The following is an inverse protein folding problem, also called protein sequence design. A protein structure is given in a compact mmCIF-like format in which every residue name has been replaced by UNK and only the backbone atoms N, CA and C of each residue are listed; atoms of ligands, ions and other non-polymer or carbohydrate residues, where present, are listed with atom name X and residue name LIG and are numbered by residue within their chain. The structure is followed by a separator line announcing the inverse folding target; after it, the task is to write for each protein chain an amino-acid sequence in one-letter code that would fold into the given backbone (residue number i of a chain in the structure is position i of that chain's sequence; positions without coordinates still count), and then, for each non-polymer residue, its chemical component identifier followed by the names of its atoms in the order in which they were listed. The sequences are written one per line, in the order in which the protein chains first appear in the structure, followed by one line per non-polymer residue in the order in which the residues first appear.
data_IF_769288881444
#
_entry.id   IF_769288881444
#
_cell.length_a   1.000
_cell.length_b   1.000
_cell.length_c   1.000
_cell.angle_alpha   90.00
_cell.angle_beta   90.00
_cell.angle_gamma   90.00
#
_symmetry.space_group_name_H-M   'P 1'
#
loop_
_entity.id
_entity.type
_entity.pdbx_description
1 polymer ?
#
# COMPACT_ATOMS: atom_id res chain seq x y z
N UNK A 1 23.91 0.47 -3.78
CA UNK A 1 22.16 1.32 -3.52
C UNK A 1 21.44 0.07 -3.89
N UNK A 2 21.78 -1.23 -4.63
CA UNK A 2 20.70 -2.25 -4.48
C UNK A 2 20.18 -2.51 -3.28
N UNK A 3 21.18 -3.06 -2.32
CA UNK A 3 21.49 -3.80 -1.21
C UNK A 3 19.63 -2.76 -0.34
N UNK A 4 20.30 -1.43 -0.62
CA UNK A 4 19.28 -0.12 0.36
C UNK A 4 17.78 -0.72 -0.28
N UNK A 5 17.44 -0.52 -1.65
CA UNK A 5 16.46 -1.42 -2.21
C UNK A 5 16.15 -2.44 -2.00
N UNK A 6 16.44 -3.81 -1.84
CA UNK A 6 15.99 -4.93 -1.39
C UNK A 6 15.54 -4.79 0.05
N UNK A 7 16.78 -3.91 1.28
CA UNK A 7 15.98 -3.77 2.61
C UNK A 7 14.74 -2.94 2.49
N UNK A 8 14.54 -1.71 1.78
CA UNK A 8 13.07 -1.43 1.53
C UNK A 8 12.20 -2.28 1.10
N UNK A 9 12.19 -3.35 0.01
CA UNK A 9 11.07 -4.17 -0.26
C UNK A 9 11.05 -5.22 0.57
N UNK A 10 12.16 -5.29 1.49
CA UNK A 10 11.93 -6.22 2.60
C UNK A 10 10.92 -5.62 3.82
N UNK A 11 11.32 -4.45 4.18
CA UNK A 11 10.59 -3.74 5.04
C UNK A 11 8.93 -3.60 4.61
N UNK A 12 9.03 -3.27 3.17
CA UNK A 12 7.68 -3.39 2.73
C UNK A 12 6.48 -4.43 2.75
N UNK A 13 7.08 -5.45 2.62
CA UNK A 13 6.90 -6.72 2.69
C UNK A 13 6.46 -6.84 3.87
N UNK A 14 7.12 -6.95 5.00
CA UNK A 14 6.71 -7.14 6.29
C UNK A 14 5.57 -6.09 6.86
N UNK A 15 5.42 -4.64 6.42
CA UNK A 15 4.47 -4.26 6.90
C UNK A 15 3.42 -4.51 5.98
N UNK A 16 3.37 -4.78 4.72
CA UNK A 16 2.10 -6.07 4.16
C UNK A 16 1.68 -6.54 5.51
N UNK A 17 2.71 -7.61 4.90
CA UNK A 17 2.17 -8.86 6.02
C UNK A 17 1.53 -8.20 7.36
N UNK A 18 2.01 -7.13 8.10
CA UNK A 18 1.49 -6.74 9.41
C UNK A 18 0.01 -6.14 9.21
N UNK A 19 -0.13 -5.53 7.61
CA UNK A 19 -1.52 -4.87 7.45
C UNK A 19 -2.52 -6.39 7.33
N UNK A 20 -2.31 -7.05 6.77
CA UNK A 20 -3.09 -8.16 6.21
C UNK A 20 -3.36 -9.25 7.62
N UNK A 21 -2.61 -9.07 8.66
CA UNK A 21 -2.58 -9.49 9.60
C UNK A 21 -3.67 -8.61 10.72
N UNK A 22 -3.22 -7.58 10.74
CA UNK A 22 -4.62 -6.69 11.43
C UNK A 22 -5.81 -6.55 10.46
N UNK A 23 -5.86 -6.88 9.52
CA UNK A 23 -7.82 -7.31 8.95
C UNK A 23 -7.87 -8.43 9.07
N UNK A 24 -7.08 -9.38 9.63
CA UNK A 24 -7.62 -11.05 10.34
C UNK A 24 -8.21 -10.51 11.81
N UNK A 25 -7.11 -9.75 12.49
CA UNK A 25 -7.25 -9.28 13.75
C UNK A 25 -8.67 -8.66 14.44
N UNK A 26 -9.04 -7.52 12.95
CA UNK A 26 -9.77 -6.75 13.35
C UNK A 26 -11.27 -6.81 12.14
N UNK A 27 -11.02 -8.31 12.46
CA UNK A 27 -12.47 -9.14 11.32
C UNK A 27 -13.15 -8.10 10.13
N UNK A 28 -11.80 -7.47 9.13
CA UNK A 28 -12.30 -7.37 8.09
C UNK A 28 -12.88 -7.57 7.34
N UNK A 29 -14.27 -7.55 6.18
CA UNK A 29 -14.77 -8.11 5.16
C UNK A 29 -13.48 -8.71 4.48
N UNK A 30 -13.92 -10.36 4.15
CA UNK A 30 -12.88 -11.23 3.19
C UNK A 30 -12.60 -10.81 1.89
N UNK A 31 -13.40 -9.97 1.43
CA UNK A 31 -13.37 -9.33 -0.17
C UNK A 31 -12.07 -7.88 0.13
N UNK A 32 -12.03 -7.37 1.43
CA UNK A 32 -11.13 -6.75 1.84
C UNK A 32 -9.63 -7.13 1.86
N UNK A 33 -9.77 -8.24 2.77
CA UNK A 33 -8.23 -9.13 3.31
C UNK A 33 -8.01 -9.65 1.86
N UNK A 34 -8.64 -9.97 1.04
CA UNK A 34 -8.28 -10.67 -0.79
C UNK A 34 -7.54 -9.50 -1.25
N UNK A 35 -8.53 -8.27 -1.16
CA UNK A 35 -7.88 -6.94 -2.51
C UNK A 35 -6.48 -6.89 -1.58
N UNK A 36 -6.24 -6.39 -0.08
CA UNK A 36 -5.28 -6.07 0.21
C UNK A 36 -3.91 -7.20 0.39
N UNK A 37 -4.04 -8.60 0.25
CA UNK A 37 -3.44 -9.58 -0.29
C UNK A 37 -2.65 -9.61 -1.61
N UNK A 38 -3.71 -9.53 -2.40
CA UNK A 38 -3.28 -9.78 -4.05
C UNK A 38 -2.67 -8.68 -4.09
N UNK A 39 -2.85 -7.26 -3.98
CA UNK A 39 -2.50 -5.83 -4.60
C UNK A 39 -0.99 -5.91 -4.01
N UNK A 40 -1.05 -6.15 -2.69
CA UNK A 40 0.30 -6.17 -1.68
C UNK A 40 1.37 -7.19 -2.22
N UNK A 41 0.93 -8.49 -2.61
CA UNK A 41 1.70 -9.42 -3.38
C UNK A 41 2.09 -9.10 -4.77
N UNK A 42 1.39 -8.42 -5.74
CA UNK A 42 1.47 -8.21 -7.17
C UNK A 42 2.70 -6.46 -7.08
N UNK A 43 2.18 -6.00 -5.87
CA UNK A 43 2.97 -4.54 -5.45
C UNK A 43 4.24 -4.82 -5.57
N UNK A 44 4.97 -5.61 -4.28
CA UNK A 44 6.11 -6.55 -3.95
C UNK A 44 6.68 -7.29 -5.11
N UNK A 45 6.14 -8.02 -6.21
CA UNK A 45 6.55 -8.70 -7.56
C UNK A 45 6.87 -7.60 -8.20
N UNK A 46 6.18 -6.40 -7.98
CA UNK A 46 6.85 -5.41 -9.42
C UNK A 46 8.07 -4.56 -9.00
N UNK A 47 8.28 -4.54 -7.32
CA UNK A 47 9.23 -3.64 -6.86
C UNK A 47 10.81 -4.95 -7.03
N UNK A 48 10.22 -6.11 -7.29
CA UNK A 48 11.16 -6.91 -7.97
C UNK A 48 11.89 -7.20 -9.06
N UNK A 49 10.85 -6.98 -10.04
CA UNK A 49 10.92 -7.06 -11.26
C UNK A 49 11.35 -5.64 -11.65
N UNK A 50 11.31 -4.49 -10.74
CA UNK A 50 11.99 -2.95 -11.43
C UNK A 50 13.31 -3.27 -10.61
N UNK A 51 13.82 -3.94 -9.75
CA UNK A 51 15.42 -3.70 -9.25
C UNK A 51 15.71 -4.82 -10.30
N UNK A 52 15.27 -5.95 -10.36
CA UNK A 52 16.21 -6.68 -11.71
C UNK A 52 16.21 -6.31 -12.91
N UNK A 53 15.45 -5.17 -13.36
CA UNK A 53 15.22 -4.00 -14.43
C UNK A 53 14.76 -5.34 -15.77
N UNK A 54 13.64 -6.23 -15.20
CA UNK A 54 12.87 -6.90 -16.14
C UNK A 54 11.68 -5.89 -16.78
N UNK A 55 12.10 -5.75 -17.91
CA UNK A 55 11.08 -5.13 -18.99
C UNK A 55 10.75 -5.46 -20.42
N UNK A 56 9.46 -5.90 -20.13
CA UNK A 56 9.12 -6.24 -21.85
C UNK A 56 7.84 -5.16 -21.82
N UNK A 57 7.35 -4.95 -23.00
CA UNK A 57 6.48 -4.05 -23.59
C UNK A 57 5.25 -4.97 -23.11
N UNK A 58 4.89 -6.56 -22.85
CA UNK A 58 3.86 -7.48 -22.26
C UNK A 58 3.48 -7.40 -20.94
N UNK A 59 4.53 -6.99 -20.28
CA UNK A 59 4.87 -6.90 -18.91
C UNK A 59 4.11 -5.62 -18.70
N UNK A 60 4.67 -4.62 -18.95
CA UNK A 60 4.01 -2.93 -19.02
C UNK A 60 2.48 -3.17 -19.34
N UNK A 61 2.10 -3.45 -20.28
CA UNK A 61 0.68 -3.49 -20.07
C UNK A 61 -0.07 -4.19 -18.95
N UNK A 62 0.38 -5.33 -19.29
CA UNK A 62 -0.36 -6.12 -18.18
C UNK A 62 -0.37 -5.32 -16.48
N UNK A 63 1.23 -4.57 -16.32
CA UNK A 63 1.18 -3.64 -15.03
C UNK A 63 0.60 -2.56 -14.84
N UNK A 64 -0.42 -1.99 -15.82
CA UNK A 64 -1.12 -0.94 -16.16
C UNK A 64 -2.51 -1.72 -15.09
N UNK A 65 -3.13 -2.61 -15.32
CA UNK A 65 -3.96 -2.95 -14.65
C UNK A 65 -3.57 -3.46 -13.50
N UNK A 66 -2.55 -4.11 -12.99
CA UNK A 66 -1.88 -3.90 -11.71
C UNK A 66 -1.64 -2.69 -11.25
N UNK A 67 -1.29 -1.58 -11.10
CA UNK A 67 -1.46 -0.36 -10.74
C UNK A 67 -2.64 0.29 -10.58
N UNK A 68 -3.62 -0.04 -11.66
CA UNK A 68 -4.81 0.39 -11.04
C UNK A 68 -5.64 -0.53 -10.05
N UNK A 69 -5.42 -1.62 -10.01
CA UNK A 69 -5.28 -2.20 -8.45
C UNK A 69 -5.39 -2.22 -7.14
N UNK A 70 -3.79 -1.96 -7.26
CA UNK A 70 -3.15 -1.39 -6.21
C UNK A 70 -3.38 0.48 -5.82
N UNK A 71 -4.32 1.31 -6.51
CA UNK A 71 -4.54 2.15 -6.44
C UNK A 71 -6.06 1.93 -5.83
N UNK A 72 -6.89 1.24 -6.21
CA UNK A 72 -8.12 1.18 -5.60
C UNK A 72 -8.06 0.72 -4.31
N UNK A 73 -7.14 -0.93 -4.04
CA UNK A 73 -6.59 -1.16 -3.13
C UNK A 73 -6.03 -0.53 -1.73
N UNK A 74 -5.24 0.79 -2.12
CA UNK A 74 -4.88 1.58 -1.25
C UNK A 74 -5.80 2.77 -0.88
N UNK A 75 -7.15 2.92 -1.86
CA UNK A 75 -8.21 4.08 -1.88
C UNK A 75 -9.31 3.16 -0.56
N UNK A 76 -9.39 1.84 -0.82
CA UNK A 76 -10.07 0.95 0.14
C UNK A 76 -9.39 0.94 1.44
N UNK A 77 -8.20 0.77 1.70
CA UNK A 77 -7.33 0.56 2.53
C UNK A 77 -7.18 1.88 3.60
N UNK A 78 -6.65 3.39 3.09
CA UNK A 78 -7.00 4.63 3.55
C UNK A 78 -8.78 4.64 4.21
N UNK A 79 -9.38 4.23 3.28
CA UNK A 79 -11.28 4.66 3.94
C UNK A 79 -11.17 3.73 5.32
N UNK A 80 -10.70 2.53 5.23
CA UNK A 80 -10.52 1.60 6.03
C UNK A 80 -9.95 1.58 7.58
N UNK A 81 -8.56 2.33 6.83
CA UNK A 81 -7.71 2.91 8.40
C UNK A 81 -8.06 3.95 9.03
N UNK A 82 -8.60 5.07 7.98
CA UNK A 82 -9.24 6.19 8.91
C UNK A 82 -10.48 5.64 10.13
N UNK A 83 -11.66 4.60 9.60
CA UNK A 83 -12.70 4.61 10.29
C UNK A 83 -12.07 3.51 11.00
N UNK A 84 -10.95 3.23 11.05
CA UNK A 84 -10.81 1.86 12.37
C UNK A 84 -9.50 2.74 13.15
N UNK A 85 -8.95 3.17 12.74
CA UNK A 85 -8.65 4.46 14.04
C UNK A 85 -8.94 5.37 14.68
N UNK A 86 -10.03 6.15 14.14
CA UNK A 86 -11.16 7.43 14.47
C UNK A 86 -11.93 6.66 15.46
N UNK A 87 -12.19 5.52 15.39
CA UNK A 87 -13.28 4.24 16.27
C UNK A 87 -12.13 3.49 17.24
N UNK A 88 -10.83 3.98 16.91
CA UNK A 88 -10.31 3.27 18.52
C UNK A 88 -9.92 4.61 19.09
N UNK A 89 -9.50 5.95 18.82
CA UNK A 89 -9.08 7.25 19.22
C UNK A 89 -10.70 8.16 19.70
N UNK A 90 -12.14 7.43 19.52
CA UNK A 90 -13.21 7.40 20.24
C UNK A 90 -13.54 7.35 21.36
N UNK A 91 -12.88 5.88 21.64
CA UNK A 91 -13.41 5.84 22.98
C UNK A 91 -12.71 6.65 24.60
N UNK A 92 -11.92 7.55 23.79
CA UNK A 92 -11.44 8.79 24.57
C UNK A 92 -11.80 10.27 24.28
N UNK A 93 -12.28 10.66 23.05
CA UNK A 93 -12.79 11.83 22.38
C UNK A 93 -14.18 12.02 22.16
N UNK A 94 -13.84 13.31 21.60
CA UNK A 94 -15.51 14.13 20.72
C UNK A 94 -14.76 13.87 19.35
N UNK A 95 -15.86 13.31 18.36
CA UNK A 95 -15.91 12.83 16.86
C UNK A 95 -15.82 14.31 16.70
N UNK A 96 -16.28 15.21 17.21
CA UNK A 96 -16.17 16.88 16.63
C UNK A 96 -14.31 17.68 16.86
N UNK A 97 -13.86 16.76 17.41
CA UNK A 97 -12.35 17.00 17.41
C UNK A 97 -11.34 17.52 16.52
N UNK A 98 -11.05 18.44 16.11
CA UNK A 98 -10.80 18.75 15.43
C UNK A 98 -8.63 18.29 15.15
N UNK A 99 -8.31 18.67 16.38
CA UNK A 99 -7.07 17.73 16.84
C UNK A 99 -6.92 16.38 16.24
N UNK A 100 -7.48 15.81 17.28
CA UNK A 100 -7.81 13.81 16.46
C UNK A 100 -8.28 13.91 15.08
N UNK A 101 -8.55 14.72 14.54
CA UNK A 101 -8.78 14.22 13.20
C UNK A 101 -7.29 14.87 12.29
N UNK A 102 -6.61 15.75 12.95
CA UNK A 102 -5.42 15.63 12.56
C UNK A 102 -4.26 14.77 12.81
N UNK A 103 -4.64 14.25 13.72
CA UNK A 103 -3.49 13.43 14.24
C UNK A 103 -3.71 12.31 13.60
N UNK A 104 -5.07 11.73 13.25
CA UNK A 104 -5.32 10.81 12.40
C UNK A 104 -4.63 10.52 10.78
N UNK A 105 -5.26 11.94 10.13
CA UNK A 105 -4.89 12.53 9.05
C UNK A 105 -3.12 12.75 8.61
N UNK A 106 -2.21 13.16 9.23
CA UNK A 106 -0.95 12.86 9.54
C UNK A 106 -0.49 11.48 9.50
N UNK A 107 -1.08 10.58 10.48
CA UNK A 107 -0.27 9.32 10.82
C UNK A 107 -0.84 8.66 9.16
N UNK A 108 -2.04 9.02 8.92
CA UNK A 108 -2.06 8.42 7.40
C UNK A 108 -1.00 9.00 6.70
N UNK A 109 -1.30 10.21 5.90
CA UNK A 109 -0.12 11.22 5.55
C UNK A 109 1.57 10.28 5.48
N UNK A 110 1.84 9.98 6.68
CA UNK A 110 3.13 9.82 7.23
C UNK A 110 3.32 8.05 5.77
N UNK A 111 2.05 7.52 6.70
CA UNK A 111 2.00 5.62 5.66
C UNK A 111 2.22 5.74 4.32
N UNK A 112 1.21 7.34 3.78
CA UNK A 112 1.56 6.99 2.48
C UNK A 112 2.79 7.71 1.49
N UNK A 113 3.19 8.60 2.44
CA UNK A 113 4.70 8.72 2.13
C UNK A 113 5.66 7.84 2.08
N UNK A 114 5.67 7.21 2.94
CA UNK A 114 6.58 5.79 3.63
C UNK A 114 6.39 4.75 2.41
N UNK A 115 5.30 4.77 1.71
CA UNK A 115 5.11 4.05 0.44
C UNK A 115 5.13 4.47 -0.93
N UNK A 116 5.50 5.97 -0.84
CA UNK A 116 5.94 6.76 -2.18
C UNK A 116 6.94 5.58 -3.30
N UNK A 117 7.51 5.33 -2.18
CA UNK A 117 8.90 4.57 -3.24
C UNK A 117 7.98 3.45 -4.03
N UNK A 118 7.27 2.44 -3.14
CA UNK A 118 6.59 1.11 -3.36
C UNK A 118 5.46 1.57 -4.82
N UNK A 119 5.04 2.73 -4.91
CA UNK A 119 4.30 3.17 -6.02
C UNK A 119 4.88 3.76 -7.11
N UNK A 120 6.30 4.92 -7.30
CA UNK A 120 6.98 4.69 -7.81
C UNK A 120 7.74 4.03 -8.76
N UNK A 121 8.30 2.65 -8.04
CA UNK A 121 8.41 1.35 -8.58
C UNK A 121 7.66 1.07 -9.70
N UNK A 122 6.31 0.60 -9.00
CA UNK A 122 5.49 0.22 -9.70
C UNK A 122 4.90 0.85 -11.03
N UNK A 123 4.51 2.26 -10.79
CA UNK A 123 4.61 2.83 -11.74
C UNK A 123 5.31 2.87 -13.03
N UNK A 124 6.72 2.84 -12.60
CA UNK A 124 8.07 2.61 -13.34
C UNK A 124 8.01 1.53 -14.47
N UNK A 125 7.09 0.67 -13.99
CA UNK A 125 7.07 -1.00 -14.60
C UNK A 125 5.86 -0.67 -15.53
N UNK A 126 4.77 -0.01 -15.48
CA UNK A 126 3.17 0.28 -16.32
C UNK A 126 3.72 1.11 -17.24
N UNK A 127 4.54 2.52 -16.87
CA UNK A 127 4.29 3.80 -17.65
C UNK A 127 5.80 4.21 -17.78
N UNK A 128 7.20 3.54 -17.56
CA UNK A 128 8.61 3.91 -17.82
C UNK A 128 8.72 2.91 -19.47
N UNK A 129 9.90 3.56 -19.93
CA UNK A 129 10.57 3.21 -21.43
C UNK A 129 10.84 1.98 -20.93
N UNK A 130 9.90 0.53 -22.26
CA UNK A 130 10.72 -0.63 -22.67
C UNK A 130 11.53 -0.76 -24.13
N UNK A 131 12.52 -0.89 -23.46
CA UNK A 131 13.43 -1.06 -24.56
C UNK A 131 13.71 -2.32 -25.30
#
# INVERSE_FOLDING_TARGET
MRLLIYFYIGIYAAAALQSIREDVRFEAPRWKAGLSTVANALGVAGMLFYVQGVRSPELALGWRWVVALIAVATAVQLRYTFHLRFRRVLPEGDPADGQLRSLVWTSIGLGLLASAPFFWMNLSLAFGPTH
#
